data_IF_849781701383
#
_entry.id   IF_849781701383
#
_cell.length_a   1.000
_cell.length_b   1.000
_cell.length_c   1.000
_cell.angle_alpha   90.00
_cell.angle_beta   90.00
_cell.angle_gamma   90.00
#
_symmetry.space_group_name_H-M   'P 1'
#
loop_
_entity.id
_entity.type
_entity.pdbx_description
1 polymer ?
#
# COMPACT_ATOMS: atom_id res chain seq x y z
N UNK A 1 -20.93 -1.63 -19.06
CA UNK A 1 -19.14 -1.61 -19.99
C UNK A 1 -18.33 -2.61 -19.13
N UNK A 2 -17.91 -2.72 -18.31
CA UNK A 2 -16.68 -4.09 -17.86
C UNK A 2 -17.76 -5.40 -18.52
N UNK A 3 -18.77 -5.49 -18.77
CA UNK A 3 -18.81 -6.95 -19.51
C UNK A 3 -18.82 -7.04 -20.82
N UNK A 4 -18.55 -5.22 -21.49
CA UNK A 4 -17.96 -5.20 -22.67
C UNK A 4 -16.66 -5.49 -23.17
N UNK A 5 -15.91 -4.95 -22.01
CA UNK A 5 -14.87 -4.89 -22.14
C UNK A 5 -14.26 -6.56 -21.68
N UNK A 6 -14.75 -7.26 -20.67
CA UNK A 6 -14.54 -8.70 -21.00
C UNK A 6 -14.87 -9.46 -21.79
N UNK A 7 -15.92 -8.99 -22.25
CA UNK A 7 -15.93 -9.87 -23.55
C UNK A 7 -15.28 -9.76 -25.18
N UNK A 8 -14.95 -8.35 -24.92
CA UNK A 8 -13.76 -8.16 -25.76
C UNK A 8 -12.36 -8.54 -25.98
N UNK A 9 -11.86 -8.18 -24.58
CA UNK A 9 -10.69 -9.22 -23.98
C UNK A 9 -10.88 -10.64 -24.08
N UNK A 10 -11.90 -11.10 -24.00
CA UNK A 10 -12.19 -12.39 -24.33
C UNK A 10 -11.53 -13.14 -25.90
N UNK A 11 -12.47 -12.42 -26.76
CA UNK A 11 -12.13 -12.21 -27.68
C UNK A 11 -11.19 -12.79 -28.85
N UNK A 12 -10.19 -11.10 -28.33
CA UNK A 12 -8.61 -11.14 -28.43
C UNK A 12 -7.94 -11.82 -27.68
N UNK A 13 -8.19 -12.27 -26.63
CA UNK A 13 -6.96 -13.14 -26.07
C UNK A 13 -7.18 -14.57 -25.68
N UNK A 14 -8.32 -14.94 -26.30
CA UNK A 14 -8.70 -16.66 -26.84
C UNK A 14 -7.69 -17.20 -27.03
N UNK A 15 -6.81 -16.72 -28.28
CA UNK A 15 -6.05 -17.85 -28.92
C UNK A 15 -4.81 -17.93 -27.92
N UNK A 16 -4.26 -17.41 -27.05
CA UNK A 16 -3.01 -16.99 -26.56
C UNK A 16 -3.46 -17.35 -24.78
N UNK A 17 -4.76 -17.35 -24.74
CA UNK A 17 -5.27 -17.24 -23.09
C UNK A 17 -5.35 -18.97 -22.38
N UNK A 18 -4.07 -19.45 -21.85
CA UNK A 18 -3.96 -20.62 -21.50
C UNK A 18 -4.02 -21.02 -20.15
N UNK A 19 -4.36 -20.04 -19.17
CA UNK A 19 -4.52 -19.68 -17.69
C UNK A 19 -5.36 -20.89 -17.37
N UNK A 20 -5.37 -21.03 -16.10
CA UNK A 20 -6.69 -21.66 -14.90
C UNK A 20 -8.10 -20.98 -14.96
N UNK A 21 -7.51 -18.88 -15.22
CA UNK A 21 -8.54 -18.04 -14.45
C UNK A 21 -9.06 -18.00 -15.72
N UNK A 22 -10.26 -17.21 -15.23
CA UNK A 22 -10.72 -16.53 -16.48
C UNK A 22 -11.05 -15.15 -16.96
N UNK A 23 -11.24 -14.30 -17.63
CA UNK A 23 -10.73 -13.17 -17.77
C UNK A 23 -11.47 -12.33 -16.98
N UNK A 24 -12.91 -12.44 -16.33
CA UNK A 24 -13.53 -12.09 -15.89
C UNK A 24 -12.77 -11.88 -14.15
N UNK A 25 -12.26 -13.05 -13.95
CA UNK A 25 -11.84 -13.13 -12.59
C UNK A 25 -10.30 -12.44 -12.73
N UNK A 26 -9.65 -12.02 -13.85
CA UNK A 26 -8.48 -11.43 -13.96
C UNK A 26 -8.80 -10.26 -13.53
N UNK A 27 -10.26 -9.62 -14.54
CA UNK A 27 -10.03 -7.97 -14.44
C UNK A 27 -10.79 -7.46 -12.64
N UNK A 28 -11.41 -8.95 -12.53
CA UNK A 28 -11.82 -8.55 -11.15
C UNK A 28 -10.68 -7.98 -10.09
N UNK A 29 -9.40 -9.41 -9.92
CA UNK A 29 -8.21 -9.10 -9.33
C UNK A 29 -7.69 -7.98 -9.96
N UNK A 30 -7.20 -7.30 -10.96
CA UNK A 30 -6.83 -6.31 -11.14
C UNK A 30 -7.68 -5.14 -10.76
N UNK A 31 -8.77 -4.68 -10.71
CA UNK A 31 -9.57 -3.97 -9.97
C UNK A 31 -9.52 -4.26 -8.21
N UNK A 32 -9.83 -5.14 -7.62
CA UNK A 32 -8.99 -5.07 -6.41
C UNK A 32 -7.83 -4.64 -6.09
N UNK A 33 -7.04 -5.33 -7.19
CA UNK A 33 -5.49 -4.60 -6.98
C UNK A 33 -5.18 -2.92 -7.00
N UNK A 34 -6.06 -2.28 -7.91
CA UNK A 34 -6.55 -0.68 -8.18
C UNK A 34 -6.80 -0.06 -6.73
N UNK A 35 -7.72 -0.81 -6.35
CA UNK A 35 -8.42 -0.29 -4.77
C UNK A 35 -7.49 -0.31 -4.30
N UNK A 36 -6.80 -1.73 -3.28
CA UNK A 36 -5.93 -1.94 -2.57
C UNK A 36 -4.63 -0.51 -2.62
N UNK A 37 -4.24 -0.50 -3.72
CA UNK A 37 -3.33 0.47 -4.20
C UNK A 37 -3.58 1.74 -3.76
N UNK A 38 -4.50 1.76 -4.37
CA UNK A 38 -5.71 3.68 -4.35
C UNK A 38 -5.65 4.06 -2.64
N UNK A 39 -6.47 3.13 -2.25
CA UNK A 39 -6.56 3.35 -0.36
C UNK A 39 -5.72 3.18 0.57
N UNK A 40 -3.87 2.15 0.33
CA UNK A 40 -3.13 1.87 0.44
C UNK A 40 -2.25 3.22 0.54
N UNK A 41 -1.76 4.15 -0.69
CA UNK A 41 -1.26 5.17 -0.96
C UNK A 41 -1.63 6.23 0.04
N UNK A 42 -3.81 6.48 -0.53
CA UNK A 42 -3.66 7.66 -0.18
C UNK A 42 -3.67 7.57 1.74
N UNK A 43 -3.73 6.60 2.20
CA UNK A 43 -3.77 6.80 3.80
C UNK A 43 -2.12 6.70 4.09
N UNK A 44 -1.76 6.01 3.25
CA UNK A 44 -0.15 5.72 3.85
C UNK A 44 0.53 7.10 3.41
N UNK A 45 0.06 8.09 2.37
CA UNK A 45 0.65 9.64 2.07
C UNK A 45 0.34 10.00 2.83
N UNK A 46 -0.98 10.12 3.52
CA UNK A 46 -1.26 11.41 4.64
C UNK A 46 -0.51 11.13 5.82
N UNK A 47 -0.26 10.01 6.41
CA UNK A 47 0.02 9.27 7.74
C UNK A 47 1.56 9.40 7.47
N UNK A 48 2.54 9.48 6.13
CA UNK A 48 3.75 9.62 6.01
C UNK A 48 4.52 10.76 6.01
N UNK A 49 3.03 11.83 5.16
CA UNK A 49 3.70 13.21 5.52
C UNK A 49 3.48 14.01 6.76
N UNK A 50 2.77 13.39 7.75
CA UNK A 50 2.56 14.13 8.89
C UNK A 50 3.64 14.02 9.68
N UNK A 51 3.33 12.27 10.12
CA UNK A 51 5.08 12.03 10.26
C UNK A 51 6.65 12.13 9.94
N UNK A 52 6.56 12.36 8.39
CA UNK A 52 7.78 13.15 7.40
C UNK A 52 8.27 14.63 8.14
N UNK A 53 6.97 15.49 7.86
CA UNK A 53 7.11 16.84 8.16
C UNK A 53 7.18 16.88 9.82
N UNK A 54 6.67 16.28 11.01
CA UNK A 54 7.02 16.09 12.03
C UNK A 54 8.39 15.89 12.57
N UNK A 55 9.17 14.61 11.81
CA UNK A 55 10.43 14.57 12.29
C UNK A 55 11.42 15.59 11.78
N UNK A 56 11.07 15.98 10.16
CA UNK A 56 12.26 17.32 9.93
C UNK A 56 12.26 18.60 10.87
N UNK A 57 11.15 19.26 10.93
CA UNK A 57 10.76 19.91 12.31
C UNK A 57 11.16 19.99 13.60
N UNK A 58 11.01 18.79 14.27
CA UNK A 58 11.41 18.59 15.76
C UNK A 58 12.82 18.01 16.06
N UNK A 59 13.37 17.56 14.90
CA UNK A 59 15.01 17.25 14.60
C UNK A 59 15.63 18.72 15.50
N UNK A 60 17.22 17.99 16.47
CA UNK A 60 18.03 18.99 16.76
C UNK A 60 18.36 20.23 15.35
N UNK A 61 18.38 21.35 15.57
CA UNK A 61 18.54 22.53 14.74
C UNK A 61 17.30 22.42 13.45
N UNK A 62 16.64 21.89 14.18
CA UNK A 62 14.80 21.67 13.67
C UNK A 62 14.21 23.07 13.58
N UNK A 63 12.88 23.62 13.21
CA UNK A 63 12.18 24.66 13.08
C UNK A 63 11.76 24.81 14.75
N UNK A 64 10.86 23.61 14.97
CA UNK A 64 10.27 23.45 16.35
C UNK A 64 11.18 22.24 17.27
N UNK A 65 12.39 22.58 17.67
CA UNK A 65 12.90 21.63 17.99
C UNK A 65 12.44 20.75 18.98
N UNK A 66 12.12 19.72 18.78
CA UNK A 66 11.80 18.48 20.51
C UNK A 66 12.38 17.72 20.30
N UNK A 67 13.09 17.16 21.21
CA UNK A 67 14.28 16.11 21.23
C UNK A 67 13.54 14.63 21.65
N UNK A 68 12.34 14.63 22.78
CA UNK A 68 11.70 13.79 23.30
C UNK A 68 10.45 13.26 21.82
N UNK A 69 9.65 13.80 20.96
CA UNK A 69 8.86 13.92 19.57
C UNK A 69 10.08 13.00 18.81
N UNK A 70 11.22 13.47 18.40
CA UNK A 70 12.04 13.10 17.46
C UNK A 70 13.13 11.87 18.24
N UNK A 71 13.11 11.61 19.68
CA UNK A 71 13.79 9.91 20.21
C UNK A 71 12.66 8.77 19.94
N UNK A 72 11.23 9.66 20.35
CA UNK A 72 10.71 8.39 20.15
C UNK A 72 9.84 8.06 18.48
N UNK A 73 9.55 9.08 17.86
CA UNK A 73 8.58 8.96 16.49
C UNK A 73 10.15 8.48 15.78
N UNK A 74 11.37 8.76 15.54
CA UNK A 74 12.45 8.38 14.87
C UNK A 74 12.94 6.73 14.88
N UNK A 75 13.53 6.26 16.21
CA UNK A 75 13.19 4.63 15.33
C UNK A 75 11.76 4.12 15.35
N UNK A 76 11.15 4.65 15.61
CA UNK A 76 9.27 3.73 14.82
C UNK A 76 9.15 3.72 13.79
N UNK A 77 9.51 5.06 13.01
CA UNK A 77 9.58 5.22 11.75
C UNK A 77 10.52 4.29 10.96
N UNK A 78 11.60 4.36 11.64
CA UNK A 78 13.20 3.62 10.98
C UNK A 78 12.61 2.10 10.75
N UNK A 79 12.09 1.81 12.01
CA UNK A 79 11.48 0.07 12.17
C UNK A 79 11.12 -0.14 11.39
N UNK A 80 9.56 0.33 10.99
CA UNK A 80 8.44 0.43 10.44
C UNK A 80 9.14 -0.06 8.60
N UNK A 81 10.14 1.11 8.63
CA UNK A 81 10.86 1.16 7.20
C UNK A 81 11.60 0.12 6.74
N UNK A 82 12.08 -0.69 7.83
CA UNK A 82 13.33 -1.84 7.76
C UNK A 82 13.05 -2.66 7.78
N UNK A 83 11.74 -3.12 8.27
CA UNK A 83 10.62 -4.56 8.32
C UNK A 83 10.27 -4.90 7.08
N UNK A 84 10.64 -5.90 6.84
CA UNK A 84 10.35 -6.51 5.30
C UNK A 84 8.50 -6.74 5.48
N UNK A 85 8.00 -6.24 4.15
CA UNK A 85 6.65 -6.57 4.28
C UNK A 85 5.97 -7.73 4.88
N UNK A 86 6.49 -8.52 4.02
CA UNK A 86 6.06 -10.21 4.80
C UNK A 86 5.89 -10.75 6.17
N UNK A 87 6.54 -9.80 7.13
CA UNK A 87 6.62 -9.75 8.81
C UNK A 87 5.45 -8.88 9.08
N UNK A 88 5.71 -7.51 8.94
CA UNK A 88 4.51 -6.63 9.07
C UNK A 88 3.02 -7.57 8.51
N UNK A 89 2.73 -8.36 7.55
CA UNK A 89 1.51 -8.71 7.06
C UNK A 89 0.97 -10.08 8.18
N UNK A 90 2.10 -10.70 8.40
CA UNK A 90 1.66 -11.85 9.42
C UNK A 90 1.59 -11.31 10.63
N UNK A 91 2.31 -10.16 11.37
CA UNK A 91 1.73 -9.37 12.77
C UNK A 91 0.40 -9.50 12.73
N UNK A 92 0.14 -8.67 11.55
CA UNK A 92 -1.96 -7.74 11.52
C UNK A 92 -2.43 -8.70 12.02
N UNK A 93 -1.95 -10.10 11.07
CA UNK A 93 -3.46 -11.31 11.28
C UNK A 93 -4.08 -11.78 12.11
N UNK A 94 -3.22 -11.39 13.06
CA UNK A 94 -4.35 -11.84 14.75
C UNK A 94 -5.33 -10.23 15.35
N UNK A 95 -4.72 -8.83 14.22
CA UNK A 95 -5.79 -8.31 14.32
C UNK A 95 -7.15 -8.31 13.80
N UNK A 96 -6.74 -9.05 12.21
CA UNK A 96 -7.82 -8.79 11.31
C UNK A 96 -8.46 -10.25 11.52
N UNK A 97 -8.13 -11.17 12.30
CA UNK A 97 -9.41 -12.31 13.09
C UNK A 97 -10.56 -12.10 13.32
#
# INVERSE_FOLDING_TARGET
MRDLIVQWLTQVTAPFWHSSLSIDQFVTALQETFQMVFFSLLFGCIWGLIQGITLVVTRTGGILQNRAIYYFLNPIVNALRSLPFIILLIAVIPLTK
#
